data_IF_324178931069
#
_entry.id   IF_324178931069
#
_cell.length_a   1.000
_cell.length_b   1.000
_cell.length_c   1.000
_cell.angle_alpha   90.00
_cell.angle_beta   90.00
_cell.angle_gamma   90.00
#
_symmetry.space_group_name_H-M   'P 1'
#
loop_
_entity.id
_entity.type
_entity.pdbx_description
1 polymer ?
#
# COMPACT_ATOMS: atom_id res chain seq x y z
N UNK A 1 5.68 -7.35 -11.89
CA UNK A 1 4.84 -6.48 -11.60
C UNK A 1 4.01 -5.37 -12.05
N UNK A 2 2.75 -5.47 -12.79
CA UNK A 2 3.20 -4.40 -13.65
C UNK A 2 2.17 -3.14 -12.43
N UNK A 3 2.89 -2.12 -12.07
CA UNK A 3 2.63 -1.36 -10.72
C UNK A 3 1.35 -0.56 -11.38
N UNK A 4 0.77 0.34 -10.58
CA UNK A 4 -0.52 0.99 -10.86
C UNK A 4 0.70 2.45 -11.36
N UNK A 5 0.05 3.08 -12.52
CA UNK A 5 1.05 4.23 -12.33
C UNK A 5 0.22 5.46 -10.86
N UNK A 6 1.05 5.73 -10.60
CA UNK A 6 1.06 7.19 -9.56
C UNK A 6 0.95 6.12 -7.97
N UNK A 7 1.49 4.91 -7.72
CA UNK A 7 1.56 3.97 -6.91
C UNK A 7 2.81 4.23 -6.13
N UNK A 8 3.42 4.78 -5.16
CA UNK A 8 4.84 4.56 -5.09
C UNK A 8 5.28 2.94 -4.75
N UNK A 9 6.39 2.25 -5.07
CA UNK A 9 6.83 0.67 -5.08
C UNK A 9 6.62 0.21 -3.62
N UNK A 10 7.14 1.29 -3.08
CA UNK A 10 7.10 1.17 -1.49
C UNK A 10 5.88 0.75 -0.85
N UNK A 11 4.71 1.15 -1.46
CA UNK A 11 3.30 1.40 -0.99
C UNK A 11 3.09 0.14 -1.92
N UNK A 12 3.28 -0.38 -3.04
CA UNK A 12 2.76 -1.45 -3.95
C UNK A 12 3.34 -2.93 -2.93
N UNK A 13 4.53 -2.77 -2.24
CA UNK A 13 5.81 -3.99 -1.83
C UNK A 13 5.50 -3.79 -0.35
N UNK A 14 4.24 -3.26 0.19
CA UNK A 14 4.10 -3.45 1.74
C UNK A 14 3.25 -4.31 2.42
N UNK A 15 3.99 -4.75 3.39
CA UNK A 15 3.94 -6.30 4.14
C UNK A 15 3.11 -5.84 5.82
N UNK A 16 1.80 -6.67 5.80
CA UNK A 16 1.11 -6.19 6.87
C UNK A 16 1.06 -8.12 7.17
N UNK A 17 2.74 -8.95 8.35
CA UNK A 17 2.59 -10.21 8.25
C UNK A 17 3.48 -10.58 6.91
N UNK A 18 3.34 -11.90 6.82
CA UNK A 18 3.81 -12.72 5.33
C UNK A 18 3.11 -12.32 4.21
N UNK A 19 2.32 -11.34 3.84
CA UNK A 19 1.47 -10.87 2.65
C UNK A 19 1.69 -9.44 2.12
N UNK A 20 2.10 -9.56 1.42
CA UNK A 20 1.83 -8.04 0.26
C UNK A 20 0.45 -8.08 0.08
N UNK A 21 0.20 -6.44 0.97
CA UNK A 21 -1.01 -6.61 1.18
C UNK A 21 -2.09 -6.33 -0.34
N UNK A 22 -1.51 -5.24 -1.24
CA UNK A 22 -1.57 -4.58 -2.76
C UNK A 22 -2.06 -5.87 -3.56
N UNK A 23 -0.74 -6.47 -3.57
CA UNK A 23 -0.91 -7.66 -4.52
C UNK A 23 -1.89 -9.20 -4.12
N UNK A 24 -1.76 -9.34 -2.71
CA UNK A 24 -3.17 -10.04 -2.54
C UNK A 24 -4.72 -9.65 -2.91
N UNK A 25 -4.62 -8.24 -2.64
CA UNK A 25 -6.24 -7.91 -3.54
C UNK A 25 -5.79 -7.88 -4.70
N UNK A 26 -5.00 -7.80 -6.20
CA UNK A 26 -5.18 -7.80 -7.14
C UNK A 26 -5.11 -9.58 -6.99
N UNK A 27 -4.44 -10.43 -6.78
CA UNK A 27 -4.61 -11.88 -6.74
C UNK A 27 -5.82 -12.89 -6.46
N UNK A 28 -6.67 -11.35 -5.86
CA UNK A 28 -7.91 -12.42 -5.06
C UNK A 28 -9.07 -11.85 -6.38
N UNK A 29 -8.68 -11.10 -7.01
CA UNK A 29 -9.70 -10.48 -8.01
C UNK A 29 -9.40 -10.71 -9.22
N UNK A 30 -7.70 -11.84 -9.88
CA UNK A 30 -7.44 -11.87 -10.99
C UNK A 30 -8.20 -12.48 -12.07
N UNK A 31 -9.52 -13.18 -11.76
CA UNK A 31 -10.64 -13.91 -12.40
C UNK A 31 -11.37 -13.26 -13.38
N UNK A 32 -11.55 -11.87 -12.79
CA UNK A 32 -12.03 -11.01 -13.87
C UNK A 32 -11.65 -9.34 -14.14
N UNK A 33 -12.65 -8.91 -14.54
CA UNK A 33 -12.60 -7.14 -14.62
C UNK A 33 -12.70 -6.57 -13.62
N UNK A 34 -11.61 -5.87 -12.68
CA UNK A 34 -12.41 -5.16 -11.77
C UNK A 34 -13.41 -4.03 -12.32
N UNK A 35 -14.06 -3.81 -11.16
CA UNK A 35 -15.72 -2.80 -11.07
C UNK A 35 -14.66 -1.20 -10.91
N UNK A 36 -15.11 -0.18 -11.36
CA UNK A 36 -14.78 1.03 -10.60
C UNK A 36 -14.98 1.53 -9.36
N UNK A 37 -16.06 0.40 -8.79
CA UNK A 37 -15.83 -0.11 -6.99
C UNK A 37 -14.49 -0.69 -6.43
N UNK A 38 -14.09 -1.43 -7.13
CA UNK A 38 -12.98 -2.36 -6.78
C UNK A 38 -11.51 -1.24 -7.30
N UNK A 39 -11.71 -1.13 -8.22
CA UNK A 39 -10.71 0.52 -8.52
C UNK A 39 -10.49 1.24 -7.45
N UNK A 40 -11.66 2.06 -6.97
CA UNK A 40 -11.61 3.14 -6.24
C UNK A 40 -11.46 2.51 -4.77
N UNK A 41 -11.88 1.32 -4.07
CA UNK A 41 -11.69 0.37 -2.95
C UNK A 41 -9.97 0.14 -3.23
N UNK A 42 -8.97 -0.26 -3.93
CA UNK A 42 -7.71 -0.40 -4.39
C UNK A 42 -7.04 0.88 -3.95
N UNK A 43 -7.29 1.66 -4.78
CA UNK A 43 -6.79 3.42 -4.38
C UNK A 43 -6.87 3.81 -2.70
N UNK A 44 -8.35 3.61 -2.50
CA UNK A 44 -8.51 3.92 -0.81
C UNK A 44 -7.51 2.95 0.09
N UNK A 45 -7.23 1.58 -0.02
CA UNK A 45 -6.20 0.96 0.21
C UNK A 45 -4.91 1.82 0.53
N UNK A 46 -4.69 1.61 -0.92
CA UNK A 46 -3.21 2.20 -1.38
C UNK A 46 -2.80 3.36 -0.71
N UNK A 47 -3.57 4.30 -0.65
CA UNK A 47 -3.62 5.89 0.53
C UNK A 47 -3.40 5.59 1.52
N UNK A 48 -3.94 4.62 2.43
CA UNK A 48 -3.77 4.43 3.70
C UNK A 48 -2.68 3.96 4.51
N UNK A 49 -2.06 2.75 3.35
CA UNK A 49 -0.60 2.23 3.05
C UNK A 49 -0.10 3.34 3.41
N UNK A 50 0.36 4.18 2.13
CA UNK A 50 0.83 5.40 1.94
C UNK A 50 1.28 6.19 3.31
N UNK A 51 -0.01 6.54 3.96
CA UNK A 51 0.32 7.24 5.10
C UNK A 51 0.54 6.77 5.66
N UNK A 52 0.40 5.41 6.39
CA UNK A 52 1.27 4.64 6.96
C UNK A 52 2.25 4.61 7.08
N UNK A 53 2.94 4.66 6.64
CA UNK A 53 4.60 4.77 5.85
C UNK A 53 5.29 5.84 6.46
N UNK A 54 4.50 7.18 5.70
CA UNK A 54 4.83 8.30 6.53
C UNK A 54 4.93 8.38 7.85
N UNK A 55 3.84 8.10 8.70
CA UNK A 55 3.74 8.36 10.04
C UNK A 55 4.52 7.42 10.67
N UNK A 56 4.87 6.32 10.21
CA UNK A 56 5.97 5.68 11.06
C UNK A 56 7.63 6.30 10.69
N UNK A 57 7.60 6.97 9.46
CA UNK A 57 9.10 7.10 9.64
C UNK A 57 8.92 8.69 9.88
N UNK A 58 7.78 9.89 10.41
CA UNK A 58 8.09 10.57 11.16
C UNK A 58 8.40 10.45 12.24
N UNK A 59 7.52 9.10 13.04
CA UNK A 59 7.87 8.77 14.95
C UNK A 59 9.76 8.32 14.96
N UNK A 60 9.99 7.69 13.79
CA UNK A 60 11.32 7.29 13.54
C UNK A 60 12.37 8.31 13.85
N UNK A 61 11.96 9.43 12.96
CA UNK A 61 13.33 10.40 13.09
C UNK A 61 13.14 11.47 14.44
N UNK A 62 11.73 11.29 15.15
CA UNK A 62 11.72 11.72 16.98
C UNK A 62 12.58 11.60 17.34
N UNK A 63 12.41 9.65 17.55
CA UNK A 63 13.82 8.95 18.43
C UNK A 63 14.58 9.47 17.97
N UNK A 64 15.38 9.76 17.11
CA UNK A 64 17.13 9.86 16.72
C UNK A 64 17.33 11.38 17.24
N UNK A 65 16.50 12.49 16.67
CA UNK A 65 16.47 13.67 17.63
C UNK A 65 16.24 13.93 18.89
N UNK A 66 16.51 13.33 19.64
CA UNK A 66 16.65 13.35 21.32
C UNK A 66 17.65 12.82 21.84
N UNK A 67 18.85 12.25 21.01
CA UNK A 67 19.89 11.68 21.29
C UNK A 67 20.93 12.30 20.75
#
# INVERSE_FOLDING_TARGET
>A
MKYFEGIAKDVCEYHIGGYQVLAKYLKDLKKRKLSWEEIEHYRKVAMAIARTIEVVVEEEVIMVREK
#
